data_IF_797754320213
#
_entry.id   IF_797754320213
#
_cell.length_a   1.000
_cell.length_b   1.000
_cell.length_c   1.000
_cell.angle_alpha   90.00
_cell.angle_beta   90.00
_cell.angle_gamma   90.00
#
_symmetry.space_group_name_H-M   'P 1'
#
loop_
_entity.id
_entity.type
_entity.pdbx_description
1 polymer ?
#
# COMPACT_ATOMS: atom_id res chain seq x y z
N UNK A 1 -24.55 69.06 -4.62
CA UNK A 1 -23.26 68.37 -3.31
C UNK A 1 -23.03 66.77 -2.84
N UNK A 2 -24.52 66.15 -2.98
CA UNK A 2 -24.29 65.04 -2.62
C UNK A 2 -23.63 63.91 -2.95
N UNK A 3 -23.77 64.09 -4.47
CA UNK A 3 -23.04 63.08 -5.26
C UNK A 3 -21.01 63.33 -5.32
N UNK A 4 -20.77 64.68 -4.96
CA UNK A 4 -19.18 64.59 -4.77
C UNK A 4 -19.05 63.86 -3.24
N UNK A 5 -19.72 64.33 -2.12
CA UNK A 5 -19.09 63.30 -0.78
C UNK A 5 -19.05 61.99 -0.55
N UNK A 6 -20.01 61.18 -1.38
CA UNK A 6 -20.52 59.90 -1.75
C UNK A 6 -19.19 58.96 -2.55
N UNK A 7 -18.69 59.73 -3.73
CA UNK A 7 -17.32 59.53 -4.44
C UNK A 7 -16.30 59.63 -3.05
N UNK A 8 -16.14 60.75 -2.44
CA UNK A 8 -15.33 61.22 -1.80
C UNK A 8 -14.97 60.28 -0.52
N UNK A 9 -15.81 59.56 0.14
CA UNK A 9 -16.35 59.00 1.05
C UNK A 9 -15.62 57.17 0.54
N UNK A 10 -16.20 56.72 -0.74
CA UNK A 10 -15.78 55.46 -2.11
C UNK A 10 -14.17 55.34 -1.85
N UNK A 11 -13.61 56.58 -2.52
CA UNK A 11 -12.19 56.72 -2.20
C UNK A 11 -11.21 56.54 -1.59
N UNK A 12 -11.64 56.96 -0.46
CA UNK A 12 -11.27 57.15 1.07
C UNK A 12 -11.37 55.80 1.55
N UNK A 13 -12.36 54.99 1.57
CA UNK A 13 -12.42 53.56 1.87
C UNK A 13 -11.73 52.18 1.21
N UNK A 14 -11.90 53.07 -0.46
CA UNK A 14 -10.93 51.98 -1.12
C UNK A 14 -8.88 52.29 -1.00
N UNK A 15 -9.01 53.23 -0.24
CA UNK A 15 -7.15 53.54 0.23
C UNK A 15 -7.25 53.01 1.17
N UNK A 16 -8.29 53.06 2.32
CA UNK A 16 -8.09 52.30 3.68
C UNK A 16 -7.98 50.97 3.26
N UNK A 17 -8.75 50.31 2.39
CA UNK A 17 -8.98 48.55 2.40
C UNK A 17 -7.26 48.42 1.47
N UNK A 18 -6.86 48.94 0.42
CA UNK A 18 -5.71 48.89 -0.40
C UNK A 18 -4.28 49.35 0.81
N UNK A 19 -4.07 50.20 1.62
CA UNK A 19 -3.42 50.42 2.24
C UNK A 19 -2.29 49.33 3.37
N UNK A 20 -0.91 49.48 2.81
CA UNK A 20 0.28 48.79 2.90
C UNK A 20 0.64 48.61 3.87
N UNK A 21 0.55 47.79 5.13
CA UNK A 21 0.73 47.24 6.67
C UNK A 21 0.00 45.89 7.14
N UNK A 22 1.32 45.46 7.89
CA UNK A 22 1.11 44.31 9.19
C UNK A 22 -0.66 43.97 8.99
N UNK A 23 -1.20 45.08 9.54
CA UNK A 23 -2.42 45.37 9.49
C UNK A 23 -3.76 46.03 8.79
N UNK A 24 -2.99 45.49 7.71
CA UNK A 24 -3.96 45.84 6.39
C UNK A 24 -5.43 44.95 6.63
N UNK A 25 -6.58 46.28 6.35
CA UNK A 25 -7.70 45.75 6.46
C UNK A 25 -8.17 44.49 5.34
N UNK A 26 -7.19 44.42 3.89
CA UNK A 26 -7.53 43.64 3.14
C UNK A 26 -7.30 41.94 3.69
N UNK A 27 -6.22 42.00 5.11
CA UNK A 27 -5.43 40.69 5.57
C UNK A 27 -6.93 40.11 6.58
N UNK A 28 -7.10 41.46 7.26
CA UNK A 28 -8.27 40.85 8.27
C UNK A 28 -9.17 40.53 7.66
N UNK A 29 -9.38 40.74 6.21
CA UNK A 29 -11.21 40.23 5.56
C UNK A 29 -10.82 39.12 5.20
N UNK A 30 -9.46 38.71 4.95
CA UNK A 30 -8.77 37.21 4.43
C UNK A 30 -8.74 36.70 5.23
N UNK A 31 -8.76 37.03 6.64
CA UNK A 31 -7.92 36.32 7.69
C UNK A 31 -10.35 35.83 7.93
N UNK A 32 -11.03 36.46 8.40
CA UNK A 32 -12.40 36.34 8.29
C UNK A 32 -12.87 35.57 7.63
N UNK A 33 -12.77 35.48 6.17
CA UNK A 33 -13.08 34.50 5.51
C UNK A 33 -12.59 33.74 5.08
N UNK A 34 -11.03 33.44 5.49
CA UNK A 34 -10.57 31.51 5.52
C UNK A 34 -11.29 31.40 7.06
N UNK A 35 -11.32 32.12 8.15
CA UNK A 35 -11.64 31.27 9.27
C UNK A 35 -13.20 31.20 9.20
N UNK A 36 -14.42 31.65 8.54
CA UNK A 36 -15.23 31.56 7.87
C UNK A 36 -15.45 30.23 7.44
N UNK A 37 -14.60 29.72 6.17
CA UNK A 37 -14.60 28.50 5.82
C UNK A 37 -13.79 27.41 5.97
N UNK A 38 -13.23 27.74 7.05
CA UNK A 38 -12.95 26.74 8.17
C UNK A 38 -13.96 26.27 8.96
N UNK A 39 -14.79 27.35 9.36
CA UNK A 39 -15.71 26.54 9.88
C UNK A 39 -17.07 26.09 9.72
N UNK A 40 -17.00 26.59 8.46
CA UNK A 40 -18.08 25.63 7.77
C UNK A 40 -17.97 24.03 7.77
N UNK A 41 -19.21 23.26 7.91
CA UNK A 41 -19.40 22.33 7.95
C UNK A 41 -19.08 21.78 6.66
N UNK A 42 -17.82 20.36 6.50
CA UNK A 42 -16.92 20.35 5.53
C UNK A 42 -18.69 19.66 4.37
N UNK A 43 -19.47 18.99 4.67
CA UNK A 43 -20.76 18.94 4.27
C UNK A 43 -21.16 20.16 3.35
N UNK A 44 -20.97 20.87 3.37
CA UNK A 44 -21.56 22.72 2.99
C UNK A 44 -20.44 23.06 1.92
N UNK A 45 -19.29 23.05 2.32
CA UNK A 45 -18.68 22.84 1.17
C UNK A 45 -18.06 22.11 0.26
N UNK A 46 -18.08 20.66 0.62
CA UNK A 46 -18.05 19.48 -0.49
C UNK A 46 -19.37 18.80 -0.24
N UNK A 47 -20.07 19.06 -2.06
CA UNK A 47 -21.52 18.43 -2.74
C UNK A 47 -20.81 16.75 -2.88
N UNK A 48 -21.16 16.27 -2.09
CA UNK A 48 -20.55 14.89 -2.06
C UNK A 48 -20.72 14.14 -3.61
N UNK A 49 -22.23 14.56 -4.43
CA UNK A 49 -22.82 13.84 -5.42
C UNK A 49 -22.50 14.73 -6.65
N UNK A 50 -22.10 16.12 -6.61
CA UNK A 50 -21.04 16.49 -7.66
C UNK A 50 -19.20 16.35 -7.48
N UNK A 51 -19.29 16.50 -6.31
CA UNK A 51 -17.53 15.90 -5.92
C UNK A 51 -17.22 14.75 -7.18
N UNK A 52 -18.59 13.45 -6.68
CA UNK A 52 -17.85 12.30 -6.85
C UNK A 52 -17.91 12.17 -8.84
N UNK A 53 -19.15 13.03 -9.31
CA UNK A 53 -19.44 13.25 -10.74
C UNK A 53 -18.41 13.91 -11.22
N UNK A 54 -17.80 14.63 -11.02
CA UNK A 54 -16.30 15.51 -11.28
C UNK A 54 -15.05 14.69 -10.65
N UNK A 55 -15.03 13.84 -9.55
CA UNK A 55 -13.82 12.74 -9.63
C UNK A 55 -14.38 11.94 -10.99
N UNK A 56 -15.20 11.36 -11.01
CA UNK A 56 -15.40 10.42 -12.21
C UNK A 56 -15.07 10.84 -13.34
N UNK A 57 -15.52 12.08 -13.81
CA UNK A 57 -15.04 12.49 -14.89
C UNK A 57 -13.72 12.91 -15.40
N UNK A 58 -12.95 13.26 -14.43
CA UNK A 58 -11.32 13.81 -13.68
C UNK A 58 -11.02 11.97 -14.50
N UNK A 59 -11.24 11.38 -13.84
CA UNK A 59 -10.95 9.54 -13.56
C UNK A 59 -10.99 9.59 -15.67
N UNK A 60 -12.35 9.47 -16.20
CA UNK A 60 -12.38 9.10 -17.54
C UNK A 60 -11.06 9.87 -18.36
N UNK A 61 -11.45 11.07 -17.95
CA UNK A 61 -10.33 11.76 -18.77
C UNK A 61 -8.54 11.68 -18.53
N UNK A 62 -8.11 11.86 -17.39
CA UNK A 62 -7.02 11.30 -17.13
C UNK A 62 -6.88 9.73 -17.95
N UNK A 63 -7.52 9.07 -17.23
CA UNK A 63 -7.34 7.44 -18.10
C UNK A 63 -7.63 7.44 -20.15
N UNK A 64 -7.84 8.32 -20.04
CA UNK A 64 -7.63 8.44 -21.45
C UNK A 64 -6.40 9.56 -22.08
N UNK A 65 -5.88 10.48 -21.43
CA UNK A 65 -4.74 10.94 -21.79
C UNK A 65 -3.33 10.99 -21.93
N UNK A 66 -2.93 11.13 -22.60
CA UNK A 66 -1.37 10.91 -23.01
C UNK A 66 -0.39 10.88 -21.47
N UNK A 67 -0.70 12.01 -20.57
CA UNK A 67 -0.75 12.53 -19.34
C UNK A 67 -0.69 11.49 -18.21
N UNK A 68 -1.92 10.28 -18.46
CA UNK A 68 -1.55 9.05 -17.58
C UNK A 68 -0.43 8.82 -17.31
N UNK A 69 -0.15 7.86 -18.52
CA UNK A 69 0.85 7.46 -18.52
C UNK A 69 2.59 7.86 -18.38
N UNK A 70 2.59 9.47 -18.48
CA UNK A 70 4.06 10.02 -18.32
C UNK A 70 4.13 10.01 -16.79
N UNK A 71 2.94 10.39 -16.42
CA UNK A 71 2.72 10.92 -14.85
C UNK A 71 2.85 9.71 -14.02
N UNK A 72 2.13 8.44 -14.37
CA UNK A 72 2.75 6.97 -13.38
C UNK A 72 4.01 6.43 -14.02
N UNK A 73 4.34 6.46 -15.12
CA UNK A 73 5.73 6.19 -15.28
C UNK A 73 7.05 7.09 -14.61
N UNK A 74 6.82 8.46 -14.54
CA UNK A 74 7.43 9.74 -14.09
C UNK A 74 7.18 8.89 -12.22
N UNK A 75 6.22 8.97 -11.74
CA UNK A 75 6.22 8.46 -10.06
C UNK A 75 6.60 7.47 -9.91
N UNK A 76 7.16 6.58 -10.65
CA UNK A 76 7.57 5.17 -10.43
C UNK A 76 9.14 5.00 -10.52
N UNK A 77 9.81 6.14 -11.48
CA UNK A 77 10.90 5.97 -11.81
C UNK A 77 11.13 7.15 -10.91
N UNK A 78 10.61 8.50 -10.25
CA UNK A 78 11.19 9.09 -9.10
C UNK A 78 11.33 8.16 -7.71
N UNK A 79 10.10 7.11 -7.51
CA UNK A 79 10.37 6.13 -5.98
C UNK A 79 11.44 5.31 -6.46
N UNK A 80 11.31 4.63 -7.43
CA UNK A 80 12.46 3.69 -7.21
C UNK A 80 14.18 4.24 -7.79
N UNK A 81 14.30 5.58 -8.20
CA UNK A 81 15.43 6.33 -7.80
C UNK A 81 15.38 7.20 -6.63
N UNK A 82 14.34 7.08 -5.93
CA UNK A 82 14.83 7.96 -4.49
C UNK A 82 15.36 6.71 -3.93
N UNK A 83 14.28 5.64 -3.58
CA UNK A 83 14.96 4.32 -3.14
C UNK A 83 16.08 3.56 -3.03
N UNK A 84 16.64 3.44 -4.53
CA UNK A 84 17.99 3.44 -5.40
C UNK A 84 19.24 4.33 -4.66
N UNK A 85 18.81 5.23 -3.90
CA UNK A 85 19.56 6.77 -3.25
C UNK A 85 19.65 6.07 -1.91
N UNK A 86 19.09 5.67 -1.23
CA UNK A 86 18.64 5.22 0.24
C UNK A 86 19.74 4.16 0.30
N UNK A 87 20.52 4.38 0.76
CA UNK A 87 21.68 3.23 1.60
C UNK A 87 21.06 2.47 3.29
N UNK A 88 20.32 3.55 3.34
CA UNK A 88 19.96 3.07 4.92
C UNK A 88 18.93 2.32 4.79
N UNK A 89 18.78 1.29 6.22
CA UNK A 89 17.68 0.58 6.35
C UNK A 89 16.65 1.10 6.17
N UNK A 90 15.20 1.08 5.65
CA UNK A 90 14.11 1.93 5.55
C UNK A 90 13.71 1.85 7.23
N UNK A 91 13.69 1.37 7.98
CA UNK A 91 13.25 1.86 9.48
C UNK A 91 14.34 2.78 9.81
N UNK A 92 15.27 3.40 9.31
CA UNK A 92 16.19 4.51 9.91
C UNK A 92 15.50 5.32 8.69
N UNK A 93 15.18 5.56 7.89
CA UNK A 93 14.72 6.74 6.78
C UNK A 93 13.58 7.17 7.08
N UNK A 94 12.80 6.29 7.87
CA UNK A 94 11.44 6.25 7.96
C UNK A 94 11.35 7.18 9.61
N UNK A 95 10.64 8.54 9.58
CA UNK A 95 10.28 8.89 10.84
C UNK A 95 9.88 7.72 11.72
N UNK A 96 10.19 8.04 13.16
CA UNK A 96 10.27 6.86 14.56
C UNK A 96 8.23 6.99 14.54
N UNK A 97 7.85 7.98 14.70
CA UNK A 97 6.31 8.15 14.45
C UNK A 97 4.99 7.26 14.11
N UNK A 98 6.37 6.99 12.47
CA UNK A 98 5.58 6.50 11.87
C UNK A 98 5.74 4.72 11.32
N UNK A 99 7.55 4.80 12.13
CA UNK A 99 7.72 3.02 12.37
C UNK A 99 6.51 2.87 13.30
N UNK A 100 6.49 3.25 14.74
CA UNK A 100 5.70 3.16 15.60
C UNK A 100 4.39 2.67 15.83
N UNK A 101 3.33 3.92 14.60
CA UNK A 101 2.22 3.75 14.41
C UNK A 101 2.20 2.16 13.67
N UNK A 102 2.88 1.96 12.59
CA UNK A 102 2.62 0.81 11.81
C UNK A 102 3.49 -0.06 12.52
N UNK A 103 4.11 -0.31 14.12
CA UNK A 103 4.31 -1.56 14.75
C UNK A 103 2.78 -1.78 15.10
N UNK A 104 2.60 -1.05 15.62
CA UNK A 104 1.18 -0.64 16.63
C UNK A 104 0.00 -1.24 16.15
N UNK A 105 0.12 -0.83 14.49
CA UNK A 105 -1.09 -1.40 13.81
C UNK A 105 -0.64 -3.19 13.51
N UNK A 106 0.38 -3.75 12.90
CA UNK A 106 0.62 -4.77 13.10
C UNK A 106 0.62 -5.84 15.03
N UNK A 107 0.86 -4.86 15.28
CA UNK A 107 0.47 -5.71 16.47
C UNK A 107 -1.07 -5.59 17.46
N UNK A 108 -2.01 -5.25 16.31
CA UNK A 108 -3.76 -5.51 16.82
C UNK A 108 -3.91 -6.45 16.43
N UNK A 109 -5.02 -7.24 17.14
CA UNK A 109 -5.46 -8.07 17.10
C UNK A 109 -6.48 -8.00 16.29
N UNK A 110 -6.12 -9.05 14.96
CA UNK A 110 -7.58 -9.06 13.92
C UNK A 110 -7.15 -10.15 13.59
N UNK A 111 -8.40 -10.75 13.31
CA UNK A 111 -9.01 -12.35 13.26
C UNK A 111 -9.58 -12.47 12.02
N UNK A 112 -9.07 -12.37 10.31
CA UNK A 112 -9.68 -12.83 9.40
C UNK A 112 -10.47 -14.08 8.90
N UNK A 113 -11.71 -13.28 8.45
CA UNK A 113 -12.42 -14.31 8.00
C UNK A 113 -11.96 -15.67 7.29
N UNK A 114 -12.52 -17.02 8.17
CA UNK A 114 -11.77 -18.34 7.78
C UNK A 114 -11.99 -18.51 6.45
N UNK A 115 -13.62 -18.08 5.64
CA UNK A 115 -13.91 -18.62 4.33
C UNK A 115 -13.50 -17.86 3.82
N UNK A 116 -13.23 -16.51 3.70
CA UNK A 116 -12.29 -15.32 2.77
C UNK A 116 -10.63 -15.92 2.83
N UNK A 117 -10.16 -16.38 3.76
CA UNK A 117 -8.67 -16.34 3.81
C UNK A 117 -9.19 -17.91 2.68
N UNK A 118 -9.63 -18.86 3.28
CA UNK A 118 -9.57 -20.26 2.27
C UNK A 118 -9.99 -20.11 0.55
N UNK A 119 -11.03 -19.14 0.23
CA UNK A 119 -11.23 -18.53 -0.72
C UNK A 119 -9.96 -18.03 -1.39
N UNK A 120 -9.14 -17.36 -1.07
CA UNK A 120 -7.70 -17.16 -1.40
C UNK A 120 -6.84 -18.01 -1.30
N UNK A 121 -6.62 -18.64 -0.38
CA UNK A 121 -5.82 -19.99 -0.23
C UNK A 121 -6.27 -21.13 -1.23
N UNK A 122 -7.42 -21.02 -1.32
CA UNK A 122 -7.98 -22.50 -2.66
C UNK A 122 -7.53 -21.78 -3.78
N UNK A 123 -6.81 -20.96 -4.63
CA UNK A 123 -7.03 -20.60 -5.33
C UNK A 123 -5.71 -21.19 -6.36
N UNK A 124 -5.63 -21.98 -7.51
CA UNK A 124 -5.16 -22.55 -8.29
C UNK A 124 -3.39 -22.53 -8.49
N UNK A 125 -3.23 -21.43 -8.39
CA UNK A 125 -1.90 -20.61 -8.30
C UNK A 125 -1.13 -20.90 -6.70
N UNK A 126 -1.89 -20.66 -5.53
CA UNK A 126 -1.59 -21.09 -4.67
C UNK A 126 -1.36 -22.83 -4.01
N UNK A 127 -2.20 -23.29 -4.72
CA UNK A 127 -2.09 -24.64 -4.65
C UNK A 127 -1.38 -25.57 -5.02
N UNK A 128 -0.83 -25.31 -6.52
CA UNK A 128 0.51 -25.19 -7.29
C UNK A 128 1.87 -25.20 -6.71
N UNK A 129 1.99 -24.00 -5.84
CA UNK A 129 3.50 -23.21 -5.16
C UNK A 129 3.20 -24.43 -4.09
N UNK A 130 2.10 -24.92 -2.85
CA UNK A 130 2.23 -25.62 -2.26
C UNK A 130 2.61 -26.84 -2.39
N UNK A 131 1.92 -27.62 -3.05
CA UNK A 131 2.14 -28.62 -3.65
C UNK A 131 3.80 -29.25 -4.46
N UNK A 132 4.42 -27.67 -4.99
CA UNK A 132 5.68 -27.76 -5.43
C UNK A 132 6.46 -28.18 -4.14
N UNK A 133 6.07 -27.13 -3.16
CA UNK A 133 6.91 -27.31 -1.71
C UNK A 133 7.02 -28.15 -1.38
N UNK A 134 5.90 -29.44 -0.87
CA UNK A 134 5.27 -30.52 -0.24
C UNK A 134 6.16 -31.21 -1.49
N UNK A 135 6.05 -31.71 -2.58
CA UNK A 135 6.90 -33.04 -3.36
C UNK A 135 8.41 -32.53 -3.05
N UNK A 136 8.90 -31.31 -3.18
CA UNK A 136 10.66 -31.10 -3.32
C UNK A 136 10.87 -31.43 -1.55
N UNK A 137 10.03 -31.02 -1.01
CA UNK A 137 10.32 -31.47 0.71
C UNK A 137 10.94 -33.16 0.88
N UNK A 138 9.70 -33.65 -0.07
CA UNK A 138 9.80 -35.34 0.28
C UNK A 138 10.67 -35.93 -0.63
N UNK A 139 10.72 -35.08 -1.37
CA UNK A 139 12.06 -35.91 -2.58
C UNK A 139 13.27 -35.85 -1.63
N UNK A 140 13.80 -34.70 -1.00
CA UNK A 140 14.32 -34.36 -0.67
C UNK A 140 14.62 -35.02 0.68
N UNK A 141 13.74 -35.25 1.53
CA UNK A 141 13.60 -36.33 2.63
C UNK A 141 14.26 -37.59 2.03
N UNK A 142 13.27 -38.01 1.48
CA UNK A 142 13.74 -39.56 0.98
C UNK A 142 14.81 -39.91 0.56
N UNK A 143 15.43 -38.36 -0.21
CA UNK A 143 17.03 -38.48 -0.64
C UNK A 143 18.09 -38.78 0.19
N UNK A 144 17.76 -37.89 1.42
CA UNK A 144 18.24 -37.98 2.62
C UNK A 144 18.47 -38.98 3.57
N UNK A 145 17.06 -39.75 3.15
CA UNK A 145 17.36 -41.30 3.90
C UNK A 145 17.33 -41.94 3.28
N UNK A 146 17.84 -41.88 1.89
CA UNK A 146 18.68 -42.70 0.99
C UNK A 146 20.67 -43.25 0.77
N UNK A 147 20.49 -41.71 1.22
CA UNK A 147 22.09 -41.50 1.22
C UNK A 147 21.76 -40.69 2.89
N UNK A 148 22.37 -41.57 3.61
CA UNK A 148 22.25 -40.94 4.86
C UNK A 148 24.23 -41.14 5.03
N UNK A 149 24.26 -39.81 4.56
CA UNK A 149 25.86 -39.68 4.39
C UNK A 149 26.45 -39.56 5.65
N UNK A 150 27.69 -40.71 5.34
CA UNK A 150 28.43 -40.74 6.42
C UNK A 150 28.93 -39.52 6.64
N UNK A 151 28.03 -38.66 7.34
CA UNK A 151 28.84 -37.33 8.07
C UNK A 151 29.38 -37.69 9.53
N UNK A 152 30.36 -38.76 10.03
CA UNK A 152 31.01 -39.06 10.64
C UNK A 152 32.15 -38.07 10.13
N UNK A 153 32.20 -36.81 10.85
CA UNK A 153 33.02 -35.70 10.65
C UNK A 153 33.05 -35.53 12.40
N UNK A 154 32.74 -36.44 13.52
CA UNK A 154 33.02 -36.77 14.47
C UNK A 154 34.22 -38.06 14.06
N UNK A 155 35.04 -37.90 13.11
CA UNK A 155 36.07 -39.09 13.42
C UNK A 155 37.05 -38.45 14.58
N UNK A 156 36.48 -39.57 15.66
CA UNK A 156 36.81 -40.26 16.93
C UNK A 156 36.32 -40.35 17.66
N UNK A 157 35.77 -41.79 17.84
CA UNK A 157 34.97 -42.21 19.00
C UNK A 157 34.08 -43.14 19.21
N UNK A 158 33.76 -43.92 18.35
CA UNK A 158 32.89 -45.31 18.90
C UNK A 158 32.80 -46.48 18.11
N UNK A 159 34.29 -46.76 18.02
CA UNK A 159 34.75 -48.34 17.65
C UNK A 159 34.16 -49.09 18.27
N UNK A 160 32.70 -49.28 18.38
CA UNK A 160 31.84 -50.37 19.19
C UNK A 160 30.83 -51.33 18.76
N UNK A 161 29.89 -51.53 17.17
CA UNK A 161 28.87 -51.80 17.03
C UNK A 161 29.29 -52.69 15.76
N UNK A 162 30.51 -52.84 15.39
CA UNK A 162 30.93 -53.86 14.29
C UNK A 162 31.46 -54.98 14.10
N UNK A 163 31.54 -55.74 15.51
CA UNK A 163 32.50 -57.11 15.29
C UNK A 163 31.82 -58.21 15.54
N UNK A 164 30.68 -58.77 14.92
CA UNK A 164 30.16 -59.37 14.83
C UNK A 164 29.08 -59.86 13.46
N UNK A 165 30.19 -59.92 12.70
CA UNK A 165 29.58 -60.37 11.04
C UNK A 165 31.54 -61.11 10.46
N UNK A 166 32.29 -62.07 11.40
CA UNK A 166 33.13 -62.51 10.14
C UNK A 166 32.92 -63.85 10.74
N UNK A 167 32.55 -64.54 10.16
CA UNK A 167 32.39 -65.93 10.00
C UNK A 167 31.27 -66.85 8.93
N UNK A 168 31.37 -66.06 7.75
CA UNK A 168 31.31 -67.22 6.29
C UNK A 168 31.27 -66.20 5.10
N UNK A 169 32.91 -66.33 4.51
CA UNK A 169 33.14 -66.10 3.44
C UNK A 169 32.37 -66.71 2.32
N UNK A 170 32.32 -67.11 1.58
CA UNK A 170 31.95 -68.19 0.30
C UNK A 170 30.83 -67.61 -0.44
N UNK A 171 31.66 -67.14 -1.42
CA UNK A 171 30.82 -66.93 -3.26
C UNK A 171 29.97 -65.60 -3.22
N UNK A 172 30.66 -65.33 -4.48
CA UNK A 172 29.76 -64.03 -5.00
C UNK A 172 30.39 -62.97 -4.94
N UNK A 173 31.46 -62.29 -5.31
CA UNK A 173 31.88 -61.03 -5.60
C UNK A 173 32.24 -60.74 -6.93
N UNK A 174 30.94 -60.77 -7.46
CA UNK A 174 31.18 -60.24 -9.31
C UNK A 174 29.76 -59.87 -10.07
N UNK A 175 29.07 -58.93 -9.49
CA UNK A 175 28.10 -58.93 -9.89
C UNK A 175 27.78 -57.42 -9.36
N UNK A 176 28.32 -56.58 -9.17
CA UNK A 176 28.31 -54.87 -8.52
C UNK A 176 28.19 -54.11 -9.07
N UNK A 177 28.96 -53.39 -10.55
CA UNK A 177 29.13 -52.22 -11.00
C UNK A 177 28.51 -51.67 -11.88
N UNK A 178 27.32 -52.86 -12.00
CA UNK A 178 25.88 -52.05 -13.63
C UNK A 178 24.65 -52.05 -13.41
N UNK A 179 24.07 -52.85 -12.02
CA UNK A 179 22.88 -52.51 -11.77
C UNK A 179 22.31 -51.94 -10.75
N UNK A 180 22.86 -50.72 -10.47
CA UNK A 180 22.80 -49.60 -8.99
C UNK A 180 22.34 -48.77 -9.90
N UNK A 181 22.45 -47.90 -10.92
CA UNK A 181 22.12 -47.14 -11.97
C UNK A 181 20.37 -47.42 -12.57
N UNK A 182 20.25 -48.33 -13.34
CA UNK A 182 18.91 -48.76 -13.61
C UNK A 182 18.04 -49.02 -12.46
N UNK A 183 18.30 -49.42 -11.14
CA UNK A 183 17.13 -49.48 -10.08
C UNK A 183 16.94 -48.19 -9.73
N UNK A 184 18.21 -47.51 -9.52
CA UNK A 184 17.91 -45.91 -8.77
C UNK A 184 17.30 -45.19 -10.07
N UNK A 185 17.41 -45.21 -11.16
CA UNK A 185 16.25 -44.19 -11.55
C UNK A 185 14.55 -44.68 -11.43
N UNK A 186 14.31 -46.10 -11.49
CA UNK A 186 13.19 -46.17 -11.39
C UNK A 186 12.61 -46.02 -10.17
N UNK A 187 13.42 -46.29 -9.15
CA UNK A 187 13.33 -45.89 -7.28
C UNK A 187 12.95 -44.09 -7.13
N UNK A 188 13.63 -43.60 -8.04
CA UNK A 188 13.54 -42.13 -7.81
C UNK A 188 12.38 -41.40 -8.87
N UNK A 189 11.73 -42.45 -9.92
CA UNK A 189 10.39 -42.20 -10.75
C UNK A 189 9.12 -42.44 -9.53
N UNK A 190 9.57 -43.60 -8.61
CA UNK A 190 8.40 -44.29 -8.06
C UNK A 190 8.29 -43.13 -6.80
N UNK A 191 9.47 -42.19 -6.22
CA UNK A 191 9.39 -41.27 -5.23
C UNK A 191 8.40 -40.17 -5.79
N UNK A 192 9.15 -39.82 -6.95
CA UNK A 192 8.38 -38.51 -7.21
C UNK A 192 6.96 -38.64 -7.42
N UNK A 193 6.49 -40.01 -8.00
CA UNK A 193 5.17 -40.42 -8.20
C UNK A 193 4.35 -40.64 -6.66
N UNK A 194 4.79 -41.14 -6.10
CA UNK A 194 4.24 -41.36 -4.75
C UNK A 194 4.54 -40.27 -3.67
N UNK A 195 5.50 -38.90 -3.98
CA UNK A 195 5.48 -37.79 -3.15
C UNK A 195 4.78 -36.64 -4.04
N UNK A 196 4.25 -36.89 -5.12
CA UNK A 196 3.42 -36.20 -6.07
C UNK A 196 1.94 -36.28 -5.38
N UNK A 197 1.55 -37.82 -5.28
CA UNK A 197 -0.14 -38.36 -4.74
C UNK A 197 -0.15 -37.95 -3.47
N UNK A 198 1.09 -37.77 -2.41
CA UNK A 198 1.08 -37.49 -1.06
C UNK A 198 0.55 -36.10 -0.82
N UNK A 199 1.80 -35.16 -1.67
CA UNK A 199 1.37 -33.92 -1.94
C UNK A 199 0.01 -33.24 -2.21
N UNK A 200 -0.54 -34.21 -3.15
CA UNK A 200 -2.13 -33.80 -3.46
C UNK A 200 -3.24 -34.38 -2.64
N UNK A 201 -2.94 -35.56 -1.80
CA UNK A 201 -3.80 -35.52 -0.91
C UNK A 201 -3.79 -34.84 0.57
N UNK A 202 -2.66 -33.90 0.67
CA UNK A 202 -1.77 -33.34 2.15
C UNK A 202 -2.53 -31.76 1.65
N UNK A 203 -2.69 -31.51 0.57
CA UNK A 203 -2.76 -30.11 0.28
C UNK A 203 -3.93 -29.09 0.69
N UNK A 204 -5.15 -30.08 0.44
CA UNK A 204 -6.46 -29.64 1.11
C UNK A 204 -6.30 -29.29 2.90
N UNK A 205 -5.31 -30.32 3.65
CA UNK A 205 -5.39 -30.31 4.87
C UNK A 205 -4.28 -28.71 5.07
N UNK A 206 -3.36 -28.93 4.75
CA UNK A 206 -2.34 -28.14 5.00
C UNK A 206 -3.16 -26.72 4.66
N UNK A 207 -3.44 -26.70 3.83
CA UNK A 207 -4.78 -25.01 3.53
C UNK A 207 -5.84 -25.08 4.72
N UNK A 208 -6.51 -25.96 5.05
CA UNK A 208 -7.34 -25.66 5.83
C UNK A 208 -6.36 -25.93 7.23
N UNK A 209 -5.15 -26.08 7.80
CA UNK A 209 -4.68 -25.92 9.00
C UNK A 209 -4.30 -24.73 9.00
N UNK A 210 -3.81 -24.39 7.71
CA UNK A 210 -3.76 -22.98 7.61
C UNK A 210 -4.28 -21.64 7.54
N UNK A 211 -5.54 -22.16 7.79
CA UNK A 211 -6.90 -21.28 7.86
C UNK A 211 -7.07 -21.01 9.07
N UNK A 212 -6.87 -22.15 9.53
CA UNK A 212 -7.35 -22.16 11.15
C UNK A 212 -6.49 -21.41 12.00
N UNK A 213 -5.21 -21.83 11.80
CA UNK A 213 -3.90 -21.04 12.32
C UNK A 213 -4.24 -19.60 12.24
N UNK A 214 -4.45 -19.26 11.47
CA UNK A 214 -4.47 -17.91 10.98
C UNK A 214 -5.87 -16.69 11.33
N UNK A 215 -6.93 -17.78 11.26
CA UNK A 215 -8.17 -17.29 11.68
C UNK A 215 -8.59 -17.43 13.11
N UNK A 216 -7.82 -18.36 13.95
CA UNK A 216 -7.72 -18.50 15.53
C UNK A 216 -7.65 -17.26 16.39
N UNK A 217 -8.78 -16.99 16.64
CA UNK A 217 -9.29 -15.75 18.04
C UNK A 217 -7.92 -16.09 19.08
N UNK A 218 -7.84 -18.04 19.84
CA UNK A 218 -6.69 -17.77 20.50
C UNK A 218 -5.29 -17.70 20.24
N UNK A 219 -5.48 -17.48 19.08
CA UNK A 219 -3.75 -17.23 18.84
C UNK A 219 -3.72 -15.84 17.84
N UNK A 220 -4.58 -15.04 18.21
CA UNK A 220 -4.10 -13.41 17.97
C UNK A 220 -2.92 -12.69 18.08
N UNK A 221 -2.71 -13.37 19.28
CA UNK A 221 -1.07 -13.13 20.17
C UNK A 221 0.13 -13.11 18.94
N UNK A 222 0.28 -14.71 18.43
CA UNK A 222 0.95 -15.27 17.67
C UNK A 222 0.43 -14.32 16.27
N UNK A 223 -0.33 -14.38 15.51
CA UNK A 223 -0.67 -13.83 14.60
C UNK A 223 -0.20 -12.14 14.23
N UNK A 224 -0.21 -11.48 15.54
CA UNK A 224 0.60 -10.15 15.58
C UNK A 224 1.48 -10.28 16.23
N UNK A 225 2.33 -10.97 16.77
CA UNK A 225 4.24 -10.80 16.03
C UNK A 225 4.39 -11.52 14.75
N UNK A 226 3.34 -12.24 14.04
CA UNK A 226 4.26 -12.44 13.05
C UNK A 226 4.17 -11.62 11.61
N UNK A 227 2.87 -10.86 12.53
CA UNK A 227 2.89 -9.50 11.01
C UNK A 227 3.81 -8.26 11.62
N UNK A 228 4.44 -8.48 13.06
CA UNK A 228 5.39 -7.50 13.48
C UNK A 228 6.84 -8.10 12.78
N UNK A 229 7.07 -9.38 13.29
CA UNK A 229 8.09 -9.61 12.52
C UNK A 229 8.39 -9.53 11.05
N UNK A 230 6.89 -9.40 10.21
CA UNK A 230 7.62 -9.30 8.94
C UNK A 230 7.67 -7.54 8.49
N UNK A 231 7.22 -6.97 9.23
CA UNK A 231 7.25 -5.69 8.92
C UNK A 231 8.58 -5.35 9.58
N UNK A 232 9.44 -5.83 10.86
CA UNK A 232 10.60 -5.51 11.01
C UNK A 232 11.30 -5.92 10.19
N UNK A 233 11.38 -6.97 9.56
CA UNK A 233 12.07 -7.53 8.47
C UNK A 233 11.80 -6.41 7.40
N UNK A 234 10.62 -5.77 6.88
CA UNK A 234 10.43 -5.12 5.88
C UNK A 234 11.53 -3.69 6.27
N UNK A 235 12.07 -3.20 7.60
CA UNK A 235 12.82 -2.32 7.83
C UNK A 235 14.15 -2.39 7.71
N UNK A 236 14.24 -3.74 8.00
CA UNK A 236 15.91 -4.19 7.75
C UNK A 236 16.44 -3.86 6.53
N UNK A 237 15.53 -4.24 5.02
CA UNK A 237 15.88 -4.10 3.76
C UNK A 237 16.16 -2.07 3.59
N UNK A 238 17.40 -2.18 2.92
CA UNK A 238 17.46 -1.07 2.22
C UNK A 238 16.65 -0.60 0.91
N UNK A 239 16.49 0.63 0.81
CA UNK A 239 16.02 1.48 0.31
C UNK A 239 16.81 0.64 -1.26
N UNK A 240 17.88 0.38 -1.86
CA UNK A 240 18.28 0.16 -2.87
C UNK A 240 18.07 -1.55 -2.72
N UNK A 241 18.20 -2.04 -1.79
CA UNK A 241 17.35 -3.56 -2.19
C UNK A 241 15.93 -3.81 -2.56
N UNK A 242 15.25 -2.92 -1.96
CA UNK A 242 14.01 -2.29 -2.83
C UNK A 242 13.83 -2.42 -4.11
N UNK A 243 14.33 -0.97 -4.47
CA UNK A 243 14.81 -0.33 -5.68
C UNK A 243 15.38 -1.94 -6.81
N UNK A 244 15.84 -2.80 -6.43
CA UNK A 244 16.40 -3.81 -7.13
C UNK A 244 15.03 -4.80 -7.38
N UNK A 245 14.69 -5.29 -6.01
CA UNK A 245 13.63 -5.66 -6.55
C UNK A 245 12.34 -5.22 -7.73
N UNK A 246 11.83 -4.08 -6.78
CA UNK A 246 11.42 -3.47 -7.82
C UNK A 246 11.57 -3.34 -9.28
N UNK A 247 12.91 -2.86 -9.87
CA UNK A 247 13.27 -2.75 -11.13
C UNK A 247 13.38 -4.32 -11.81
N UNK A 248 13.15 -5.61 -11.09
CA UNK A 248 13.13 -6.81 -11.56
C UNK A 248 11.61 -7.36 -12.10
N UNK A 249 10.23 -6.40 -11.85
CA UNK A 249 9.26 -6.03 -12.33
C UNK A 249 8.75 -5.75 -13.48
N UNK A 250 8.19 -5.90 -14.44
CA UNK A 250 8.28 -5.21 -15.55
C UNK A 250 6.66 -4.24 -15.74
N UNK A 251 7.36 -2.73 -15.05
CA UNK A 251 6.75 -2.23 -14.58
C UNK A 251 5.62 -1.42 -15.31
N UNK A 252 5.73 -1.34 -16.65
CA UNK A 252 5.30 -1.08 -18.16
C UNK A 252 4.39 -1.77 -18.20
N UNK A 253 3.96 -2.59 -18.55
CA UNK A 253 3.11 -3.81 -18.59
C UNK A 253 2.26 -3.89 -16.93
N UNK A 254 2.83 -3.71 -15.73
CA UNK A 254 1.91 -3.30 -14.53
C UNK A 254 1.02 -2.16 -14.61
N UNK A 255 1.39 -1.30 -14.94
CA UNK A 255 0.94 0.33 -14.98
C UNK A 255 -0.07 0.53 -16.47
N UNK A 256 0.30 -0.35 -17.34
CA UNK A 256 -0.61 -0.88 -18.43
C UNK A 256 -1.68 -1.22 -17.95
N UNK A 257 -1.73 -2.28 -17.56
CA UNK A 257 -2.63 -3.23 -16.93
C UNK A 257 -4.35 -2.98 -15.71
N UNK A 258 -3.22 -1.87 -15.10
CA UNK A 258 -3.73 -1.42 -14.18
C UNK A 258 -4.62 0.05 -14.64
N UNK A 259 -4.31 0.71 -15.79
CA UNK A 259 -4.87 1.51 -16.77
C UNK A 259 -5.88 0.89 -17.21
N UNK A 260 -5.77 -0.33 -17.90
CA UNK A 260 -7.07 -1.35 -18.49
C UNK A 260 -7.86 -1.10 -17.84
N UNK A 261 -7.30 -1.80 -16.42
CA UNK A 261 -8.54 -2.22 -15.60
C UNK A 261 -9.48 -0.99 -14.76
N UNK A 262 -8.70 -0.42 -14.66
CA UNK A 262 -9.12 1.17 -13.90
C UNK A 262 -10.35 1.52 -15.45
N UNK A 263 -9.84 1.73 -17.06
CA UNK A 263 -10.87 1.59 -18.07
C UNK A 263 -11.81 0.89 -17.68
N UNK A 264 -11.61 -0.15 -18.15
CA UNK A 264 -12.71 -1.02 -17.93
C UNK A 264 -13.84 -1.61 -16.89
N UNK A 265 -13.37 -1.12 -15.36
CA UNK A 265 -13.96 -0.53 -14.36
C UNK A 265 -15.16 0.68 -15.02
N UNK A 266 -14.14 1.78 -15.21
CA UNK A 266 -14.79 2.86 -15.48
C UNK A 266 -16.48 3.13 -16.67
N UNK A 267 -15.76 2.40 -17.58
CA UNK A 267 -16.65 1.88 -18.70
C UNK A 267 -17.94 1.03 -18.28
N UNK A 268 -17.64 0.51 -17.01
CA UNK A 268 -19.21 -0.09 -16.34
C UNK A 268 -20.29 0.57 -16.27
N UNK A 269 -21.80 0.40 -16.54
CA UNK A 269 -22.93 1.22 -16.71
C UNK A 269 -23.05 1.93 -15.25
N UNK A 270 -22.43 1.28 -14.15
CA UNK A 270 -22.51 1.27 -12.74
C UNK A 270 -21.85 2.04 -12.36
N UNK A 271 -20.26 2.15 -12.83
CA UNK A 271 -18.93 3.03 -12.15
C UNK A 271 -19.13 4.23 -11.61
N UNK A 272 -19.82 5.31 -12.35
CA UNK A 272 -20.15 6.41 -11.80
C UNK A 272 -20.94 5.96 -10.49
N UNK A 273 -22.12 5.37 -10.58
CA UNK A 273 -22.95 5.52 -9.56
C UNK A 273 -22.37 4.62 -7.78
N UNK A 274 -21.55 3.42 -8.07
CA UNK A 274 -20.61 3.41 -7.38
C UNK A 274 -19.78 3.79 -6.54
N UNK A 275 -19.08 5.28 -7.54
CA UNK A 275 -18.28 6.07 -7.13
C UNK A 275 -18.80 6.99 -6.28
N UNK A 276 -20.11 7.60 -6.43
CA UNK A 276 -21.20 8.45 -5.62
C UNK A 276 -21.62 7.63 -4.54
N UNK A 277 -22.19 6.70 -4.41
CA UNK A 277 -22.44 6.06 -3.29
C UNK A 277 -20.82 5.86 -2.09
N UNK A 278 -20.05 5.69 -2.43
CA UNK A 278 -18.57 5.00 -2.18
C UNK A 278 -18.23 6.22 -1.15
N UNK A 279 -18.31 7.54 -2.19
CA UNK A 279 -17.78 8.79 -1.45
C UNK A 279 -19.17 9.54 -0.74
N UNK A 280 -20.01 9.59 -1.03
CA UNK A 280 -21.26 9.79 -0.04
C UNK A 280 -20.68 9.18 1.03
N UNK A 281 -21.45 7.69 1.30
CA UNK A 281 -20.78 6.62 2.73
C UNK A 281 -19.87 7.30 3.19
N UNK A 282 -18.69 7.52 2.39
CA UNK A 282 -17.38 7.69 3.11
C UNK A 282 -17.87 9.09 4.20
N UNK A 283 -18.12 10.10 3.24
CA UNK A 283 -18.63 11.75 3.91
C UNK A 283 -19.64 11.99 5.03
N UNK A 284 -20.81 10.80 4.81
CA UNK A 284 -21.75 10.55 6.45
C UNK A 284 -21.34 9.82 7.04
N UNK A 285 -20.29 9.05 6.98
CA UNK A 285 -19.80 8.20 7.97
C UNK A 285 -18.85 8.49 8.76
N UNK A 286 -17.92 9.35 8.51
CA UNK A 286 -16.58 10.01 8.98
C UNK A 286 -16.72 10.74 10.07
N UNK A 287 -18.44 11.76 10.12
CA UNK A 287 -18.54 13.44 10.74
C UNK A 287 -17.33 13.74 11.00
N UNK A 288 -16.93 14.55 10.16
CA UNK A 288 -15.50 15.66 10.14
C UNK A 288 -15.83 17.10 10.58
N UNK A 289 -17.49 16.90 11.18
CA UNK A 289 -17.02 18.07 11.76
C UNK A 289 -17.11 19.28 10.45
N UNK A 290 -16.34 20.26 11.33
CA UNK A 290 -16.13 21.46 9.93
C UNK A 290 -14.47 21.10 9.18
N UNK A 291 -14.16 22.15 8.24
CA UNK A 291 -13.42 21.68 7.43
C UNK A 291 -11.61 21.91 8.35
N UNK A 292 -12.18 22.89 9.65
CA UNK A 292 -10.72 23.22 10.57
C UNK A 292 -11.04 22.12 11.24
N UNK A 293 -11.82 21.05 11.41
CA UNK A 293 -11.49 19.93 12.39
C UNK A 293 -10.70 18.81 11.31
N UNK A 294 -11.30 18.64 10.34
CA UNK A 294 -11.02 17.97 9.21
C UNK A 294 -9.20 18.37 9.00
N UNK A 295 -9.00 19.72 8.45
CA UNK A 295 -7.42 19.71 8.83
C UNK A 295 -6.95 19.72 9.81
N UNK A 296 -7.41 19.66 11.10
CA UNK A 296 -6.52 19.36 12.23
C UNK A 296 -6.37 17.90 12.14
N UNK A 297 -7.09 16.77 11.71
CA UNK A 297 -7.00 15.99 12.00
C UNK A 297 -5.67 14.97 10.73
N UNK A 298 -6.16 16.24 10.21
CA UNK A 298 -4.62 15.69 8.85
C UNK A 298 -3.06 16.71 9.21
N UNK A 299 -3.50 17.08 10.20
CA UNK A 299 -2.11 18.01 10.84
C UNK A 299 -1.52 18.98 10.40
N UNK A 300 -2.38 19.74 9.20
CA UNK A 300 -2.15 20.62 8.19
C UNK A 300 -2.46 22.08 8.46
N UNK A 301 -3.80 21.93 9.30
CA UNK A 301 -4.22 23.51 9.62
C UNK A 301 -3.81 24.43 9.59
N UNK A 302 -3.03 24.76 10.39
CA UNK A 302 -2.34 26.25 10.25
C UNK A 302 -1.17 26.41 9.01
N UNK A 303 -0.69 25.49 8.56
CA UNK A 303 0.31 25.63 7.15
C UNK A 303 -1.11 25.53 5.76
N UNK A 304 -1.74 25.24 5.80
CA UNK A 304 -2.78 25.32 5.05
C UNK A 304 -3.61 26.60 4.90
N UNK A 305 -4.07 27.20 6.24
CA UNK A 305 -4.56 28.33 6.96
C UNK A 305 -4.14 29.44 6.16
N UNK A 306 -2.66 29.74 6.48
CA UNK A 306 -1.77 30.75 6.43
C UNK A 306 -1.65 30.69 4.84
N UNK A 307 -1.28 29.92 3.85
CA UNK A 307 -1.41 29.86 2.69
C UNK A 307 -2.94 30.32 2.23
N UNK A 308 -3.93 30.00 2.70
CA UNK A 308 -5.59 30.15 2.45
C UNK A 308 -5.27 31.85 2.40
N UNK A 309 -5.07 32.32 3.89
CA UNK A 309 -5.04 33.55 4.13
C UNK A 309 -4.23 34.65 2.75
N UNK A 310 -3.04 34.12 2.81
CA UNK A 310 -2.02 34.63 1.70
C UNK A 310 -2.38 35.02 0.40
N UNK A 311 -3.31 34.00 -0.11
CA UNK A 311 -4.28 33.79 -1.34
C UNK A 311 -4.80 34.47 -1.14
N UNK A 312 -6.17 34.21 -0.65
CA UNK A 312 -6.77 35.19 -0.46
C UNK A 312 -6.84 36.83 -0.12
N UNK A 313 -5.81 37.15 0.26
CA UNK A 313 -5.93 38.72 0.50
C UNK A 313 -4.90 39.20 -1.05
N UNK A 314 -4.02 38.38 -1.76
CA UNK A 314 -3.61 38.70 -3.04
C UNK A 314 -4.87 38.54 -3.89
N UNK A 315 -5.94 37.86 -3.99
CA UNK A 315 -7.18 37.70 -4.74
C UNK A 315 -7.84 39.20 -4.11
N UNK A 316 -8.30 39.40 -3.09
CA UNK A 316 -8.89 40.63 -2.80
C UNK A 316 -8.01 41.56 -2.98
N UNK A 317 -6.90 41.96 -2.99
CA UNK A 317 -6.10 43.20 -3.25
C UNK A 317 -6.86 43.09 -4.93
N UNK A 318 -6.13 42.22 -5.99
CA UNK A 318 -6.31 42.07 -7.17
C UNK A 318 -7.88 42.47 -7.44
N UNK A 319 -8.87 42.11 -7.11
CA UNK A 319 -10.29 42.38 -6.95
C UNK A 319 -10.17 44.08 -6.60
N UNK A 320 -9.77 44.35 -5.69
CA UNK A 320 -10.21 45.52 -5.05
C UNK A 320 -9.49 47.10 -6.35
N UNK A 321 -8.56 46.31 -6.67
CA UNK A 321 -7.77 47.19 -7.17
C UNK A 321 -8.41 47.57 -9.02
N UNK A 322 -9.59 46.89 -9.20
CA UNK A 322 -9.90 46.98 -10.61
C UNK A 322 -11.23 48.18 -10.20
N UNK A 323 -11.26 48.68 -11.78
CA UNK A 323 -12.70 49.33 -11.90
C UNK A 323 -13.93 49.40 -11.28
N UNK A 324 -14.15 47.71 -11.50
CA UNK A 324 -15.58 47.15 -11.60
C UNK A 324 -15.64 47.12 -9.96
N UNK A 325 -14.68 47.05 -8.96
CA UNK A 325 -14.78 47.21 -7.45
C UNK A 325 -15.41 48.32 -6.97
N UNK A 326 -14.22 49.28 -7.61
CA UNK A 326 -14.77 50.89 -7.23
C UNK A 326 -15.93 51.09 -7.84
N UNK A 327 -16.56 50.59 -9.11
CA UNK A 327 -18.28 51.39 -9.36
C UNK A 327 -19.25 50.62 -8.63
N UNK A 328 -18.84 49.44 -7.95
CA UNK A 328 -19.24 48.37 -6.91
C UNK A 328 -19.64 49.15 -6.00
N UNK A 329 -18.80 49.56 -5.19
CA UNK A 329 -18.40 50.38 -3.81
C UNK A 329 -19.50 51.76 -3.95
N UNK A 330 -19.34 52.82 -4.99
CA UNK A 330 -20.18 53.82 -5.21
C UNK A 330 -21.08 53.41 -5.34
N UNK A 331 -21.78 52.71 -5.71
CA UNK A 331 -23.07 52.12 -6.26
C UNK A 331 -24.23 51.84 -4.64
N UNK A 332 -23.00 50.96 -3.97
CA UNK A 332 -23.38 50.82 -2.46
C UNK A 332 -23.61 51.96 -1.18
N UNK A 333 -22.66 52.94 -1.94
CA UNK A 333 -22.72 54.41 -1.11
C UNK A 333 -23.64 54.88 -1.18
N UNK A 334 -24.30 54.88 -2.53
CA UNK A 334 -25.11 55.98 -3.06
C UNK A 334 -26.48 55.58 -2.76
#
# INVERSE_FOLDING_TARGET
MVQNSTNAEAELLLDRLLATGSDSSTRSLAELLVDHQLSSPLQRLIDAERSATSAYQLLVSWQRSELADQSLNQGLQELTSWLAAEPRPLGEALPDELRETLARLAAQPFTPSRELLLSLLDRPAVRSLIRELLVDTLISFGQRLRNPVVETRLGRGISGIGKLAKGRAGGVRSLAGGLVGAVSSEVERQLESRAAEFADNALTQVLHKLADYLCSPSRSAEQAALRRALLEGLWELSGSQLASELSQTDHKLSLQLLRESLGAWLARPNAEIELKQALTNYLEQADFGSLDEFLRLLGCRDSLRSQAIDESERQLRALMATESFSDWLQKLLS
#
